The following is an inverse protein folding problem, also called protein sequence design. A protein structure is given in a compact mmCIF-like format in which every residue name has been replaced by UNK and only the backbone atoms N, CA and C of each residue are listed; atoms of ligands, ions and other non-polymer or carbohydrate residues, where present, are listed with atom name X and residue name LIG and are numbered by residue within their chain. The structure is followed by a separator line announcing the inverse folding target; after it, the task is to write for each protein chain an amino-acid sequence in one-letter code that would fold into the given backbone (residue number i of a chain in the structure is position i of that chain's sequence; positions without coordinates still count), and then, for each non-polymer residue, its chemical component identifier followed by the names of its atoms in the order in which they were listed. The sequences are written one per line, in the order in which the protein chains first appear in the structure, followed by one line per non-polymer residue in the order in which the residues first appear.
data_IF_546304623888
#
_entry.id   IF_546304623888
#
_cell.length_a   1.000
_cell.length_b   1.000
_cell.length_c   1.000
_cell.angle_alpha   90.00
_cell.angle_beta   90.00
_cell.angle_gamma   90.00
#
_symmetry.space_group_name_H-M   'P 1'
#
loop_
_entity.id
_entity.type
_entity.pdbx_description
1 polymer ?
#
# COMPACT_ATOMS: atom_id res chain seq x y z
N UNK A 1 3.70 -7.37 14.96
CA UNK A 1 4.51 -6.52 14.68
C UNK A 1 3.73 -4.83 15.70
N UNK A 2 2.62 -4.99 16.12
CA UNK A 2 2.13 -3.76 16.13
C UNK A 2 1.90 -3.68 17.47
N UNK A 3 2.01 -4.42 18.74
CA UNK A 3 2.62 -4.45 20.16
C UNK A 3 3.55 -3.52 20.19
N UNK A 4 4.58 -2.69 19.49
CA UNK A 4 5.77 -1.91 19.49
C UNK A 4 4.94 -0.38 20.00
N UNK A 5 5.94 0.35 20.45
CA UNK A 5 5.00 1.84 20.73
C UNK A 5 5.31 2.57 19.43
N UNK A 6 4.16 2.57 18.67
CA UNK A 6 3.98 3.54 17.46
C UNK A 6 4.44 4.49 17.67
N UNK A 7 4.72 5.25 18.55
CA UNK A 7 5.44 7.05 18.00
C UNK A 7 6.75 6.80 18.30
N UNK A 8 7.93 5.68 18.19
CA UNK A 8 9.00 5.91 18.19
C UNK A 8 9.69 4.49 16.80
N UNK A 9 9.15 3.91 16.91
CA UNK A 9 9.17 3.02 15.38
C UNK A 9 8.53 2.54 14.33
N UNK A 10 8.96 2.27 13.19
CA UNK A 10 8.48 1.69 11.96
C UNK A 10 8.26 0.74 12.02
N UNK A 11 6.75 0.62 11.72
CA UNK A 11 5.78 -0.75 11.79
C UNK A 11 5.69 -1.23 10.46
N UNK A 12 6.25 -2.56 10.07
CA UNK A 12 5.96 -2.85 9.06
C UNK A 12 4.58 -3.80 9.36
N UNK A 13 3.29 -3.73 8.45
CA UNK A 13 2.41 -4.75 8.74
C UNK A 13 2.03 -4.95 6.80
N UNK A 14 1.03 -6.24 7.17
CA UNK A 14 0.45 -6.30 5.85
C UNK A 14 -1.08 -5.51 6.23
N UNK A 15 -1.66 -4.96 4.61
CA UNK A 15 -2.69 -4.54 4.65
C UNK A 15 -3.48 -5.48 3.35
N UNK A 16 -5.36 -5.45 3.82
CA UNK A 16 -5.86 -5.95 2.32
C UNK A 16 -6.47 -4.88 1.90
N UNK A 17 -5.60 -3.53 1.87
CA UNK A 17 -6.06 -2.77 0.61
C UNK A 17 -5.80 -3.23 -1.26
N UNK A 18 -4.62 -3.68 -1.27
CA UNK A 18 -4.23 -4.27 -2.80
C UNK A 18 -5.46 -5.34 -2.83
N UNK A 19 -5.87 -5.90 -2.08
CA UNK A 19 -6.70 -7.03 -2.09
C UNK A 19 -8.41 -6.52 -2.42
N UNK A 20 -8.41 -5.48 -2.05
CA UNK A 20 -9.90 -5.03 -1.81
C UNK A 20 -9.98 -4.29 -3.22
N UNK A 21 -8.82 -3.68 -3.89
CA UNK A 21 -8.77 -3.13 -5.75
C UNK A 21 -9.47 -4.23 -6.25
N UNK A 22 -9.07 -5.60 -6.08
CA UNK A 22 -9.15 -6.23 -6.65
C UNK A 22 -11.07 -6.73 -6.90
N UNK A 23 -11.66 -6.93 -5.79
CA UNK A 23 -12.82 -6.62 -5.63
C UNK A 23 -13.74 -5.34 -6.28
N UNK A 24 -13.03 -4.04 -6.11
CA UNK A 24 -13.99 -3.58 -6.69
C UNK A 24 -13.22 -3.04 -8.15
N UNK A 25 -12.30 -3.48 -8.55
CA UNK A 25 -12.09 -3.44 -10.03
C UNK A 25 -11.48 -5.07 -10.36
N UNK A 26 -12.44 -5.57 -11.06
CA UNK A 26 -12.15 -6.75 -11.30
C UNK A 26 -10.95 -7.26 -12.47
N UNK A 27 -10.64 -6.49 -13.05
CA UNK A 27 -9.38 -6.35 -13.78
C UNK A 27 -8.26 -6.52 -13.26
N UNK A 28 -8.46 -6.17 -12.23
CA UNK A 28 -7.39 -6.03 -11.55
C UNK A 28 -7.00 -7.69 -10.24
N UNK A 29 -7.98 -7.76 -10.25
CA UNK A 29 -7.96 -9.24 -9.34
C UNK A 29 -6.61 -9.55 -8.85
N UNK A 30 -5.72 -10.34 -8.39
CA UNK A 30 -5.02 -10.92 -8.25
C UNK A 30 -3.28 -10.03 -8.74
N UNK A 31 -3.93 -9.01 -9.10
CA UNK A 31 -2.89 -8.34 -9.80
C UNK A 31 -2.10 -7.41 -9.11
N UNK A 32 -2.63 -6.86 -7.67
CA UNK A 32 -2.00 -6.13 -6.78
C UNK A 32 -2.09 -7.15 -5.21
N UNK A 33 -0.69 -6.37 -4.76
CA UNK A 33 -0.49 -7.07 -3.45
C UNK A 33 0.31 -5.58 -2.92
N UNK A 34 0.01 -5.88 -1.29
CA UNK A 34 1.13 -4.55 -0.92
C UNK A 34 1.02 -4.76 1.03
N UNK A 35 2.18 -4.25 1.49
CA UNK A 35 2.45 -4.06 3.24
C UNK A 35 2.38 -2.44 2.90
N UNK A 36 2.13 -2.40 4.59
CA UNK A 36 1.97 -0.92 4.92
C UNK A 36 2.76 -0.84 6.12
N UNK A 37 3.62 0.76 6.20
CA UNK A 37 4.80 0.96 6.83
C UNK A 37 3.96 2.29 8.11
N UNK A 38 3.19 1.30 9.15
CA UNK A 38 2.90 2.88 9.83
C UNK A 38 4.28 3.95 11.02
N UNK A 39 4.11 4.85 10.89
CA UNK A 39 4.96 5.94 11.32
C UNK A 39 4.62 6.74 11.89
N UNK A 40 5.59 7.33 12.44
CA UNK A 40 5.40 8.22 14.02
C UNK A 40 4.31 10.09 13.46
N UNK A 41 3.26 9.79 12.65
CA UNK A 41 2.58 10.86 12.09
C UNK A 41 1.19 10.36 12.99
N UNK A 42 0.42 11.59 13.64
CA UNK A 42 -0.84 11.44 14.34
C UNK A 42 -2.04 11.46 13.22
N UNK A 43 -1.30 11.87 11.83
CA UNK A 43 -2.79 11.61 10.87
C UNK A 43 -1.85 11.78 9.63
N UNK A 44 -2.95 11.48 8.27
CA UNK A 44 -2.61 11.96 7.04
C UNK A 44 -1.24 10.38 6.57
N UNK A 45 -1.66 9.77 5.51
CA UNK A 45 -0.86 8.58 4.89
C UNK A 45 -0.53 9.12 3.39
N UNK A 46 0.35 8.25 2.82
CA UNK A 46 0.51 8.00 1.81
C UNK A 46 0.35 7.02 0.59
N UNK A 47 0.14 6.27 -0.54
CA UNK A 47 0.12 5.54 -1.59
C UNK A 47 1.37 5.40 -1.86
N UNK A 48 2.28 4.73 -2.20
CA UNK A 48 3.31 4.25 -2.95
C UNK A 48 3.38 3.20 -4.14
N UNK A 49 2.63 3.27 -5.25
CA UNK A 49 2.25 2.23 -6.33
C UNK A 49 3.36 2.54 -7.17
N UNK A 50 3.93 1.17 -7.00
CA UNK A 50 4.91 0.48 -8.14
C UNK A 50 4.09 -0.68 -9.19
N UNK A 51 4.11 -0.06 -10.48
CA UNK A 51 3.40 -1.42 -11.22
C UNK A 51 4.14 -1.32 -12.79
N UNK A 52 3.96 -2.17 -13.43
CA UNK A 52 4.46 -2.60 -14.72
C UNK A 52 2.80 -1.84 -15.45
N UNK A 53 2.94 -1.12 -16.71
CA UNK A 53 1.87 -0.79 -17.46
C UNK A 53 2.17 -1.15 -18.58
N UNK A 54 0.72 -1.43 -19.53
CA UNK A 54 0.64 -2.33 -20.87
C UNK A 54 1.27 -1.71 -21.44
N UNK A 55 1.27 -0.11 -21.90
CA UNK A 55 1.06 0.78 -22.58
C UNK A 55 2.25 1.90 -22.23
N UNK A 56 3.44 1.98 -22.41
CA UNK A 56 4.19 2.85 -22.07
C UNK A 56 3.39 4.70 -21.78
N UNK A 57 4.00 5.04 -20.85
CA UNK A 57 3.85 6.49 -20.31
C UNK A 57 5.23 6.84 -19.88
N UNK A 58 5.27 8.27 -19.94
CA UNK A 58 6.31 9.29 -19.42
C UNK A 58 5.59 10.35 -18.19
N UNK A 59 6.91 10.13 -17.15
CA UNK A 59 6.36 11.16 -16.35
C UNK A 59 6.55 12.89 -16.80
N UNK A 60 5.38 13.39 -16.45
CA UNK A 60 5.28 14.57 -16.94
C UNK A 60 6.05 15.68 -16.75
#
# INVERSE_FOLDING_TARGET
RGGRAASFNIIPSSTGAAKAVGKVLPALNGKLTGMAFRVPTVDVSVVDLTVRLEKAATYN
#
